data_IF_603287892448
#
_entry.id   IF_603287892448
#
_cell.length_a   1.000
_cell.length_b   1.000
_cell.length_c   1.000
_cell.angle_alpha   90.00
_cell.angle_beta   90.00
_cell.angle_gamma   90.00
#
_symmetry.space_group_name_H-M   'P 1'
#
loop_
_entity.id
_entity.type
_entity.pdbx_description
1 polymer ?
#
# COMPACT_ATOMS: atom_id res chain seq x y z
N UNK A 1 -9.94 6.44 -4.87
CA UNK A 1 -9.26 5.92 -3.33
C UNK A 1 -8.64 4.69 -3.05
N UNK A 2 -9.41 4.01 -3.53
CA UNK A 2 -9.11 2.50 -3.53
C UNK A 2 -7.28 1.94 -4.02
N UNK A 3 -7.66 2.76 -4.93
CA UNK A 3 -5.94 2.58 -5.38
C UNK A 3 -4.76 3.11 -4.29
N UNK A 4 -5.12 3.68 -4.00
CA UNK A 4 -4.52 4.88 -2.82
C UNK A 4 -4.55 4.26 -1.42
N UNK A 5 -5.91 3.34 -1.04
CA UNK A 5 -5.31 2.81 0.30
C UNK A 5 -4.54 1.49 -0.22
N UNK A 6 -4.49 1.17 -1.17
CA UNK A 6 -4.09 -0.51 -1.31
C UNK A 6 -2.00 -0.07 -1.38
N UNK A 7 -1.80 0.92 -2.10
CA UNK A 7 -0.45 1.40 -2.13
C UNK A 7 0.05 2.06 -0.69
N UNK A 8 -0.76 3.21 0.02
CA UNK A 8 -0.36 3.33 1.20
C UNK A 8 -0.38 2.47 2.38
N UNK A 9 -1.27 1.68 2.18
CA UNK A 9 -1.37 0.43 3.47
C UNK A 9 -0.45 -0.19 2.94
N UNK A 10 0.01 -0.87 1.63
CA UNK A 10 1.43 -1.67 1.33
C UNK A 10 2.61 -1.41 2.36
N UNK A 11 2.77 0.01 3.02
CA UNK A 11 3.77 0.96 3.28
C UNK A 11 3.96 0.03 4.73
N UNK A 12 3.24 -0.26 5.31
CA UNK A 12 2.61 -0.85 6.44
C UNK A 12 3.88 -2.31 6.64
N UNK A 13 3.57 -3.01 5.53
CA UNK A 13 3.80 -4.15 5.52
C UNK A 13 5.78 -4.17 5.20
N UNK A 14 5.59 -3.23 3.72
CA UNK A 14 7.22 -3.05 3.65
C UNK A 14 8.14 -2.59 4.33
N UNK A 15 7.69 -1.98 6.13
CA UNK A 15 8.74 -1.66 6.54
C UNK A 15 8.93 -2.76 7.27
N UNK A 16 8.53 -3.79 7.44
CA UNK A 16 8.88 -5.22 7.85
C UNK A 16 9.95 -5.80 6.74
N UNK A 17 9.66 -5.70 5.94
CA UNK A 17 10.46 -6.72 4.23
C UNK A 17 11.60 -5.62 4.08
N UNK A 18 11.57 -3.95 4.26
CA UNK A 18 12.96 -3.57 4.83
C UNK A 18 13.78 -3.29 5.82
N UNK A 19 13.35 -3.84 7.14
CA UNK A 19 14.22 -4.15 8.00
C UNK A 19 14.61 -5.39 7.89
N UNK A 20 14.02 -6.28 7.52
CA UNK A 20 14.51 -7.81 6.83
C UNK A 20 15.81 -7.61 6.44
N UNK A 21 15.61 -6.83 4.92
CA UNK A 21 16.41 -6.76 3.78
C UNK A 21 18.39 -6.07 4.51
N UNK A 22 17.58 -4.56 5.59
CA UNK A 22 18.85 -4.15 5.90
C UNK A 22 19.66 -4.93 6.72
N UNK A 23 18.69 -5.86 7.49
CA UNK A 23 19.68 -7.23 8.50
C UNK A 23 20.51 -7.85 7.43
N UNK A 24 20.39 -8.08 5.64
CA UNK A 24 21.01 -8.59 5.01
C UNK A 24 22.13 -7.97 4.15
N UNK A 25 22.41 -6.53 4.51
CA UNK A 25 23.00 -5.64 3.79
C UNK A 25 22.63 -4.91 2.24
N UNK A 26 21.64 -5.28 2.44
CA UNK A 26 20.76 -4.53 0.75
C UNK A 26 20.44 -2.98 1.23
N UNK A 27 21.18 -2.45 0.05
CA UNK A 27 20.69 -0.32 0.91
C UNK A 27 19.83 -0.21 -0.91
N UNK A 28 19.29 1.27 -0.17
CA UNK A 28 18.19 1.79 -1.41
C UNK A 28 17.22 1.48 -1.29
N UNK A 29 16.32 1.24 0.17
CA UNK A 29 15.25 0.57 0.61
C UNK A 29 13.95 1.91 0.69
N UNK A 30 14.43 3.03 -0.28
CA UNK A 30 13.58 4.23 0.17
C UNK A 30 11.89 4.04 -0.19
N UNK A 31 11.86 2.95 -0.64
CA UNK A 31 10.72 2.70 -1.87
C UNK A 31 9.82 1.82 -0.90
N UNK A 32 10.59 1.09 0.30
CA UNK A 32 9.69 0.03 0.94
C UNK A 32 9.73 0.95 2.04
N UNK A 33 10.30 1.51 2.56
CA UNK A 33 10.17 2.87 3.74
C UNK A 33 9.93 3.94 3.82
N UNK A 34 9.32 4.81 3.36
CA UNK A 34 9.51 5.93 2.57
C UNK A 34 9.47 7.04 3.81
N UNK A 35 9.14 6.57 4.77
CA UNK A 35 8.34 7.18 6.00
C UNK A 35 9.10 6.87 7.65
N UNK A 36 9.74 5.85 7.36
CA UNK A 36 10.43 5.64 8.29
C UNK A 36 9.16 5.37 9.93
N UNK A 37 9.69 5.97 10.99
CA UNK A 37 8.66 5.76 12.22
C UNK A 37 7.41 6.48 11.74
N UNK A 38 7.55 7.60 10.89
CA UNK A 38 6.26 8.25 10.75
C UNK A 38 5.09 7.48 10.08
N UNK A 39 5.47 6.66 9.39
CA UNK A 39 4.75 5.57 8.78
C UNK A 39 3.48 5.40 9.43
N UNK A 40 2.70 4.85 10.45
CA UNK A 40 2.32 4.54 11.43
C UNK A 40 1.24 5.92 11.35
N UNK A 41 1.83 7.02 12.34
CA UNK A 41 1.07 7.97 11.97
C UNK A 41 0.27 8.63 10.39
N UNK A 42 1.25 8.56 9.34
CA UNK A 42 0.48 9.15 8.43
C UNK A 42 -0.79 7.98 7.88
N UNK A 43 -0.43 6.88 7.77
CA UNK A 43 -1.66 6.29 7.97
C UNK A 43 -2.68 5.89 8.53
N UNK A 44 -2.44 6.04 9.65
CA UNK A 44 -3.62 7.09 10.57
C UNK A 44 -4.42 8.25 10.16
N UNK A 45 -3.56 8.99 9.46
CA UNK A 45 -4.08 10.54 9.19
C UNK A 45 -4.94 9.86 7.80
N UNK A 46 -4.39 9.22 7.18
CA UNK A 46 -4.96 8.78 6.21
C UNK A 46 -6.21 8.20 5.68
N UNK A 47 -6.47 7.58 6.63
CA UNK A 47 -7.63 6.45 7.01
C UNK A 47 -8.14 7.37 7.98
N UNK A 48 -8.08 8.62 8.76
CA UNK A 48 -8.95 9.52 9.44
C UNK A 48 -9.22 10.57 8.20
N UNK A 49 -8.79 10.78 7.19
CA UNK A 49 -9.37 11.98 6.38
C UNK A 49 -9.52 11.11 5.08
N UNK A 50 -10.07 9.92 4.70
CA UNK A 50 -10.86 9.35 4.66
C UNK A 50 -12.05 8.94 4.54
N UNK A 51 -12.50 8.67 5.95
CA UNK A 51 -13.38 8.28 7.02
C UNK A 51 -14.42 9.89 7.44
N UNK A 52 -13.90 11.02 6.78
CA UNK A 52 -14.15 11.89 7.40
C UNK A 52 -14.60 12.38 6.49
N UNK A 53 -15.30 11.76 4.81
CA UNK A 53 -15.53 11.61 3.65
C UNK A 53 -17.03 11.48 3.62
N UNK A 54 -17.90 12.16 3.57
CA UNK A 54 -19.68 11.55 3.41
C UNK A 54 -19.52 11.00 1.99
N UNK A 55 -18.97 9.38 1.82
CA UNK A 55 -19.03 8.75 0.40
C UNK A 55 -20.37 8.31 0.24
N UNK A 56 -20.82 8.45 -0.76
CA UNK A 56 -22.11 7.53 -1.09
C UNK A 56 -21.90 5.91 -1.39
N UNK A 57 -23.11 5.39 -1.47
CA UNK A 57 -22.82 3.61 -1.07
C UNK A 57 -21.83 3.47 -2.04
N UNK A 58 -22.45 3.88 -3.68
CA UNK A 58 -21.77 3.68 -5.01
C UNK A 58 -20.46 4.17 -5.20
N UNK A 59 -19.88 4.98 -4.44
CA UNK A 59 -18.81 5.42 -4.82
C UNK A 59 -17.83 4.45 -3.72
N UNK A 60 -18.23 4.10 -2.34
CA UNK A 60 -17.51 3.16 -1.66
C UNK A 60 -17.49 1.96 -1.91
N UNK A 61 -18.40 1.18 -3.04
CA UNK A 61 -18.31 0.43 -4.08
C UNK A 61 -17.49 0.52 -4.75
N UNK A 62 -17.64 2.01 -5.49
CA UNK A 62 -16.16 1.88 -6.69
C UNK A 62 -14.85 1.73 -5.95
N UNK A 63 -14.72 1.98 -4.97
CA UNK A 63 -13.49 2.12 -4.11
C UNK A 63 -12.92 0.96 -3.84
N UNK A 64 -13.66 0.15 -3.28
CA UNK A 64 -13.65 -1.47 -2.99
C UNK A 64 -13.48 -2.13 -4.26
N UNK A 65 -14.28 -2.06 -5.32
CA UNK A 65 -13.69 -2.48 -6.81
C UNK A 65 -12.63 -2.29 -7.45
N UNK A 66 -11.70 -1.02 -7.32
CA UNK A 66 -10.90 -0.20 -7.80
C UNK A 66 -9.71 -0.88 -6.34
N UNK A 67 -9.80 -1.10 -5.37
CA UNK A 67 -8.67 -1.64 -4.04
C UNK A 67 -8.44 -3.22 -4.91
N UNK A 68 -9.26 -3.84 -5.15
CA UNK A 68 -9.45 -5.45 -5.84
C UNK A 68 -8.47 -5.58 -7.27
N UNK A 69 -8.90 -4.39 -7.73
CA UNK A 69 -8.51 -4.40 -9.36
C UNK A 69 -6.94 -4.14 -8.74
N UNK A 70 -6.52 -3.55 -8.21
CA UNK A 70 -5.31 -3.16 -7.76
C UNK A 70 -4.38 -4.38 -7.65
N UNK A 71 -4.98 -5.17 -6.46
CA UNK A 71 -4.10 -6.41 -5.99
C UNK A 71 -4.18 -7.26 -6.67
N UNK A 72 -5.26 -7.62 -7.85
CA UNK A 72 -5.39 -8.46 -9.48
C UNK A 72 -4.34 -7.76 -10.11
N UNK A 73 -4.11 -6.70 -10.27
CA UNK A 73 -3.19 -6.28 -11.23
C UNK A 73 -1.35 -6.33 -11.18
N UNK A 74 -1.35 -6.28 -9.26
CA UNK A 74 0.38 -6.62 -8.91
C UNK A 74 0.50 -7.79 -8.93
N UNK A 75 -0.84 -8.80 -8.46
CA UNK A 75 -0.71 -10.16 -8.39
C UNK A 75 0.29 -11.02 -10.28
N UNK A 76 -0.88 -10.46 -10.62
CA UNK A 76 -0.94 -10.89 -12.56
C UNK A 76 1.22 -9.95 -12.64
N UNK A 77 1.05 -9.28 -11.99
CA UNK A 77 2.82 -8.45 -12.96
C UNK A 77 3.97 -9.37 -11.91
N UNK A 78 3.38 -10.09 -10.65
CA UNK A 78 4.39 -10.91 -9.74
C UNK A 78 4.66 -12.37 -10.57
N UNK A 79 3.27 -12.73 -11.04
CA UNK A 79 2.94 -14.08 -11.88
C UNK A 79 3.89 -13.97 -13.37
N UNK A 80 4.28 -12.83 -14.24
CA UNK A 80 4.11 -12.24 -15.60
C UNK A 80 5.90 -12.49 -14.92
N UNK A 81 6.47 -11.76 -13.87
CA UNK A 81 8.45 -11.79 -13.79
C UNK A 81 8.65 -13.03 -12.95
N UNK A 82 8.32 -13.60 -12.44
CA UNK A 82 8.34 -15.38 -11.99
C UNK A 82 8.18 -16.12 -12.86
N UNK A 83 7.31 -16.17 -13.67
CA UNK A 83 7.39 -16.66 -15.35
C UNK A 83 7.89 -16.96 -16.38
N UNK A 84 9.18 -15.65 -16.54
CA UNK A 84 9.66 -15.50 -17.54
C UNK A 84 11.24 -16.21 -17.35
#
# INVERSE_FOLDING_TARGET
MGIFYVFEGSKNGARYISKALKEKGVTALRYLDPHGEEQRPIWMKFRSDMDAISWSPVEQDSMVSAAQASFDAISSLDDAIHNG
#
